data_IF_695986451168
#
_entry.id   IF_695986451168
#
_cell.length_a   1.000
_cell.length_b   1.000
_cell.length_c   1.000
_cell.angle_alpha   90.00
_cell.angle_beta   90.00
_cell.angle_gamma   90.00
#
_symmetry.space_group_name_H-M   'P 1'
#
loop_
_entity.id
_entity.type
_entity.pdbx_description
1 polymer ?
#
# COMPACT_ATOMS: atom_id res chain seq x y z
N UNK A 1 33.96 -6.79 -17.49
CA UNK A 1 34.27 -6.11 -15.68
C UNK A 1 33.29 -7.51 -15.13
N UNK A 2 34.56 -8.00 -14.18
CA UNK A 2 33.58 -9.01 -13.01
C UNK A 2 33.34 -7.79 -11.84
N UNK A 3 32.07 -7.80 -12.15
CA UNK A 3 31.49 -7.36 -10.80
C UNK A 3 31.73 -7.73 -9.14
N UNK A 4 32.10 -7.13 -8.53
CA UNK A 4 32.91 -7.41 -7.23
C UNK A 4 31.48 -8.12 -6.41
N UNK A 5 32.56 -9.50 -5.16
CA UNK A 5 31.11 -9.66 -5.02
C UNK A 5 30.04 -9.03 -4.09
N UNK A 6 30.34 -7.79 -3.65
CA UNK A 6 29.43 -6.85 -2.98
C UNK A 6 28.08 -6.11 -3.41
N UNK A 7 28.89 -5.95 -4.79
CA UNK A 7 27.75 -5.30 -5.88
C UNK A 7 26.75 -6.50 -6.54
N UNK A 8 27.62 -7.81 -6.77
CA UNK A 8 26.77 -8.45 -7.29
C UNK A 8 25.78 -8.89 -6.17
N UNK A 9 25.75 -8.95 -5.03
CA UNK A 9 24.96 -9.66 -4.06
C UNK A 9 23.98 -8.50 -3.91
N UNK A 10 24.04 -7.17 -3.89
CA UNK A 10 22.84 -6.31 -3.98
C UNK A 10 22.28 -6.42 -4.96
N UNK A 11 22.64 -6.53 -6.60
CA UNK A 11 21.54 -6.79 -7.42
C UNK A 11 20.85 -8.17 -7.36
N UNK A 12 21.57 -8.81 -6.86
CA UNK A 12 20.81 -9.99 -6.72
C UNK A 12 19.33 -9.99 -5.90
N UNK A 13 20.08 -9.01 -4.49
CA UNK A 13 18.82 -9.02 -3.53
C UNK A 13 17.79 -7.96 -4.09
N UNK A 14 18.26 -7.33 -5.55
CA UNK A 14 17.00 -6.13 -6.03
C UNK A 14 16.30 -6.98 -6.97
N UNK A 15 17.33 -7.89 -7.62
CA UNK A 15 15.92 -8.81 -8.41
C UNK A 15 14.92 -9.85 -7.87
N UNK A 16 15.69 -10.50 -6.92
CA UNK A 16 14.43 -11.02 -5.91
C UNK A 16 13.73 -10.15 -5.17
N UNK A 17 13.76 -8.84 -4.84
CA UNK A 17 12.67 -7.97 -4.09
C UNK A 17 11.67 -7.66 -5.70
N UNK A 18 12.19 -8.05 -6.45
CA UNK A 18 11.53 -7.20 -7.80
C UNK A 18 10.64 -8.26 -8.38
N UNK A 19 11.25 -9.36 -8.36
CA UNK A 19 10.14 -10.86 -8.86
C UNK A 19 9.36 -11.59 -8.24
N UNK A 20 10.49 -11.32 -6.90
CA UNK A 20 9.59 -12.40 -5.49
C UNK A 20 11.00 -13.78 -5.88
N UNK A 21 11.50 -14.21 -7.21
CA UNK A 21 12.18 -15.46 -7.14
C UNK A 21 13.32 -14.81 -8.06
N UNK A 22 14.61 -15.61 -8.00
CA UNK A 22 15.52 -15.58 -8.69
C UNK A 22 16.47 -17.44 -9.18
N UNK A 23 16.66 -17.19 -10.26
CA UNK A 23 17.10 -18.88 -10.72
C UNK A 23 18.86 -19.01 -10.53
N UNK A 24 19.64 -19.17 -10.07
CA UNK A 24 20.90 -19.77 -10.25
C UNK A 24 21.51 -19.40 -11.83
N UNK A 25 20.60 -20.23 -12.52
CA UNK A 25 21.05 -20.16 -14.22
C UNK A 25 21.20 -18.94 -14.48
N UNK A 26 20.32 -18.25 -14.43
CA UNK A 26 19.47 -16.91 -15.13
C UNK A 26 20.09 -15.79 -14.68
N UNK A 27 21.01 -16.23 -13.17
CA UNK A 27 21.75 -15.31 -12.31
C UNK A 27 23.21 -15.23 -12.97
N UNK A 28 23.77 -16.77 -13.28
CA UNK A 28 25.21 -16.93 -13.83
C UNK A 28 25.33 -16.37 -14.98
N UNK A 29 24.56 -16.46 -16.29
CA UNK A 29 24.09 -15.76 -17.33
C UNK A 29 24.16 -14.34 -17.59
N UNK A 30 23.56 -13.67 -16.20
CA UNK A 30 23.41 -12.03 -16.17
C UNK A 30 24.69 -11.61 -16.26
N UNK A 31 25.56 -12.45 -14.98
CA UNK A 31 26.60 -11.76 -14.40
C UNK A 31 28.24 -11.66 -14.95
N UNK A 32 28.09 -13.15 -15.78
CA UNK A 32 29.28 -13.96 -16.65
C UNK A 32 30.21 -14.75 -15.07
N UNK A 33 29.27 -15.00 -14.47
CA UNK A 33 30.41 -16.24 -13.45
C UNK A 33 29.05 -17.25 -13.17
N UNK A 34 30.16 -18.41 -12.43
CA UNK A 34 29.75 -19.65 -12.56
C UNK A 34 28.73 -20.05 -11.56
N UNK A 35 27.71 -20.74 -11.60
CA UNK A 35 26.61 -21.46 -10.85
C UNK A 35 27.18 -21.07 -9.39
N UNK A 36 28.65 -21.66 -9.17
CA UNK A 36 29.03 -22.05 -7.75
C UNK A 36 28.95 -20.46 -6.98
N UNK A 37 29.33 -19.44 -8.04
CA UNK A 37 29.85 -18.18 -7.41
C UNK A 37 28.39 -17.74 -6.63
N UNK A 38 27.37 -17.76 -7.69
CA UNK A 38 26.22 -17.56 -7.21
C UNK A 38 25.50 -17.99 -5.98
N UNK A 39 25.67 -19.32 -6.21
CA UNK A 39 25.05 -20.42 -4.90
C UNK A 39 25.88 -20.06 -3.73
N UNK A 40 26.99 -19.59 -3.73
CA UNK A 40 28.23 -18.74 -2.53
C UNK A 40 27.33 -17.23 -2.60
N UNK A 41 26.88 -16.36 -3.43
CA UNK A 41 26.67 -15.04 -3.09
C UNK A 41 25.06 -15.54 -2.58
N UNK A 42 24.35 -16.40 -3.04
CA UNK A 42 23.31 -16.51 -2.12
C UNK A 42 23.02 -17.25 -0.96
N UNK A 43 24.66 -17.97 -0.70
CA UNK A 43 24.44 -18.47 0.92
C UNK A 43 24.77 -17.10 1.84
N UNK A 44 25.83 -16.50 1.46
CA UNK A 44 25.86 -15.08 2.31
C UNK A 44 24.51 -14.80 2.61
N UNK A 45 23.99 -14.17 1.49
CA UNK A 45 22.83 -13.65 1.53
C UNK A 45 21.02 -14.27 2.34
N UNK A 46 21.34 -15.78 2.42
CA UNK A 46 20.74 -16.36 2.96
C UNK A 46 20.82 -16.48 4.12
N UNK A 47 22.42 -16.20 4.82
CA UNK A 47 23.29 -16.65 5.94
C UNK A 47 22.33 -15.09 6.62
N UNK A 48 22.33 -13.65 6.06
CA UNK A 48 22.11 -12.79 6.85
C UNK A 48 20.31 -12.28 6.60
N UNK A 49 19.15 -13.74 6.29
CA UNK A 49 18.14 -13.26 5.96
C UNK A 49 17.73 -12.56 5.21
N UNK A 50 18.33 -12.57 4.18
CA UNK A 50 17.63 -11.75 2.89
C UNK A 50 17.08 -11.85 2.03
N UNK A 51 17.00 -13.53 1.86
CA UNK A 51 16.68 -14.36 0.77
C UNK A 51 16.74 -15.60 1.43
N UNK A 52 15.20 -16.42 0.76
CA UNK A 52 15.24 -18.14 1.36
C UNK A 52 15.90 -18.57 0.40
N UNK A 53 16.95 -20.00 0.52
CA UNK A 53 16.71 -20.74 -0.45
C UNK A 53 16.40 -21.50 -0.68
N UNK A 54 15.65 -22.17 -2.05
CA UNK A 54 15.42 -22.84 -2.92
C UNK A 54 16.41 -23.52 -3.87
N UNK A 55 15.50 -24.83 -4.31
CA UNK A 55 16.03 -25.54 -5.25
C UNK A 55 16.36 -24.80 -6.20
N UNK A 56 17.54 -24.68 -6.77
CA UNK A 56 18.17 -24.31 -7.86
C UNK A 56 18.11 -22.61 -7.98
N UNK A 57 17.34 -21.77 -6.76
CA UNK A 57 17.77 -20.61 -6.85
C UNK A 57 17.07 -19.71 -5.09
N UNK A 58 16.70 -18.69 -5.43
CA UNK A 58 16.55 -18.05 -4.10
C UNK A 58 14.99 -17.17 -4.36
N UNK A 59 14.20 -16.89 -3.41
CA UNK A 59 13.16 -16.61 -3.29
C UNK A 59 13.59 -15.25 -2.20
N UNK A 60 12.17 -14.50 -2.25
CA UNK A 60 12.17 -13.41 -1.11
C UNK A 60 11.79 -14.05 -0.39
N UNK A 61 12.34 -13.51 1.27
CA UNK A 61 12.34 -14.54 2.69
C UNK A 61 10.91 -14.31 3.26
N UNK A 62 10.51 -15.67 2.70
CA UNK A 62 8.70 -15.62 2.95
C UNK A 62 8.42 -14.79 4.21
N UNK A 63 6.96 -15.13 4.19
CA UNK A 63 6.51 -13.92 5.31
C UNK A 63 6.38 -14.47 6.89
N UNK A 64 7.71 -13.71 7.49
CA UNK A 64 8.24 -13.17 8.53
C UNK A 64 7.77 -11.94 8.39
N UNK A 65 6.86 -11.57 9.25
CA UNK A 65 6.79 -10.39 9.56
C UNK A 65 7.40 -9.32 9.03
N UNK A 66 8.34 -9.18 7.90
CA UNK A 66 9.79 -8.16 8.56
C UNK A 66 8.71 -6.35 8.30
N UNK A 67 8.59 -6.22 9.40
CA UNK A 67 8.88 -4.71 10.30
C UNK A 67 9.64 -3.79 9.01
N UNK A 68 9.06 -3.79 7.57
CA UNK A 68 9.77 -2.52 6.42
C UNK A 68 9.89 -1.10 7.48
N UNK A 69 10.28 -0.80 8.04
CA UNK A 69 10.54 1.19 7.90
C UNK A 69 10.96 1.59 6.71
N UNK A 70 11.29 0.88 5.68
CA UNK A 70 11.69 1.73 4.42
C UNK A 70 10.63 1.42 3.33
N UNK A 71 10.21 2.64 3.58
CA UNK A 71 8.94 2.92 2.55
C UNK A 71 9.21 3.91 1.20
N UNK A 72 9.44 2.88 0.33
CA UNK A 72 9.44 3.68 -1.27
C UNK A 72 8.36 5.20 -0.92
N UNK A 73 9.13 6.10 -1.66
CA UNK A 73 8.57 7.26 -1.67
C UNK A 73 7.65 7.11 -2.86
N UNK A 74 6.41 7.94 -3.20
CA UNK A 74 4.97 8.01 -3.83
C UNK A 74 5.29 8.07 -5.18
N UNK A 75 6.50 8.18 -5.87
CA UNK A 75 6.48 8.09 -7.68
C UNK A 75 6.68 6.45 -7.68
N UNK A 76 7.85 6.08 -6.73
CA UNK A 76 8.14 4.57 -7.12
C UNK A 76 6.71 3.47 -7.24
N UNK A 77 6.12 3.60 -5.60
CA UNK A 77 4.95 3.41 -5.51
C UNK A 77 3.34 3.31 -6.51
N UNK A 78 3.57 4.54 -6.96
CA UNK A 78 2.98 5.26 -8.65
C UNK A 78 2.55 3.71 -9.00
N UNK A 79 4.43 3.70 -9.76
CA UNK A 79 4.22 2.87 -11.41
C UNK A 79 3.98 1.24 -10.51
N UNK A 80 3.79 0.86 -9.08
CA UNK A 80 3.83 -0.41 -9.15
C UNK A 80 1.99 -1.15 -9.38
N UNK A 81 1.55 -1.86 -9.40
CA UNK A 81 0.23 -2.61 -9.82
C UNK A 81 -0.65 -1.94 -9.85
N UNK A 82 -0.38 -0.69 -11.03
CA UNK A 82 -0.93 -0.52 -11.68
C UNK A 82 -2.60 -0.55 -12.26
N UNK A 83 -2.69 -1.70 -12.60
CA UNK A 83 -4.21 -2.19 -13.47
C UNK A 83 -4.55 -2.58 -11.93
N UNK A 84 -4.45 -3.33 -10.83
CA UNK A 84 -4.95 -3.46 -9.86
C UNK A 84 -5.71 -2.26 -9.02
N UNK A 85 -4.71 -1.33 -8.57
CA UNK A 85 -5.16 -0.33 -8.11
C UNK A 85 -6.23 0.73 -8.91
N UNK A 86 -6.03 0.67 -10.23
CA UNK A 86 -7.10 0.97 -11.01
C UNK A 86 -8.86 0.72 -10.97
N UNK A 87 -8.75 -1.18 -10.71
CA UNK A 87 -9.52 -2.29 -10.61
C UNK A 87 -10.50 -1.82 -9.11
N UNK A 88 -9.17 -1.76 -7.99
CA UNK A 88 -9.99 -1.12 -6.83
C UNK A 88 -10.45 0.07 -6.97
N UNK A 89 -9.85 1.33 -7.36
CA UNK A 89 -10.29 2.47 -7.52
C UNK A 89 -11.93 2.54 -8.26
N UNK A 90 -12.03 1.89 -9.31
CA UNK A 90 -12.70 1.74 -9.77
C UNK A 90 -14.08 0.77 -9.02
N UNK A 91 -14.08 -0.15 -8.00
CA UNK A 91 -14.79 -0.69 -7.47
C UNK A 91 -15.21 0.04 -6.04
N UNK A 92 -14.13 1.06 -5.60
CA UNK A 92 -14.18 1.58 -4.49
C UNK A 92 -15.60 2.98 -4.54
N UNK A 93 -15.30 3.22 -5.79
CA UNK A 93 -16.16 4.38 -6.36
C UNK A 93 -17.47 4.57 -6.28
N UNK A 94 -18.00 2.97 -6.49
CA UNK A 94 -19.37 2.94 -5.98
C UNK A 94 -19.49 3.49 -4.43
N UNK A 95 -19.02 3.36 -3.51
CA UNK A 95 -19.50 4.08 -2.39
C UNK A 95 -19.04 5.41 -2.02
N UNK A 96 -19.26 5.91 -3.18
CA UNK A 96 -18.61 7.88 -3.23
C UNK A 96 -20.23 8.47 -3.27
N UNK A 97 -20.67 8.60 -2.71
CA UNK A 97 -22.51 9.29 -3.18
C UNK A 97 -22.38 10.84 -3.02
N UNK A 98 -22.78 11.34 -4.02
CA UNK A 98 -23.39 12.82 -4.53
C UNK A 98 -23.77 13.01 -2.91
N UNK A 99 -23.21 14.44 -2.49
CA UNK A 99 -23.82 15.57 -1.53
C UNK A 99 -22.80 14.65 -0.31
N UNK A 100 -22.14 14.31 -0.24
CA UNK A 100 -20.97 13.49 0.96
C UNK A 100 -19.65 14.07 1.45
N UNK A 101 -19.17 14.38 2.42
CA UNK A 101 -18.42 14.36 3.11
C UNK A 101 -17.52 13.26 3.23
N UNK A 102 -16.08 12.96 2.43
CA UNK A 102 -15.73 11.99 2.35
C UNK A 102 -14.03 12.09 2.96
N UNK A 103 -13.24 11.34 3.40
CA UNK A 103 -12.08 10.99 3.64
C UNK A 103 -11.22 10.30 2.38
N UNK A 104 -9.91 10.63 2.55
CA UNK A 104 -9.12 10.17 1.87
C UNK A 104 -7.53 10.55 1.67
N UNK A 105 -7.22 8.83 2.89
CA UNK A 105 -5.53 8.76 3.25
C UNK A 105 -5.03 8.90 2.13
N UNK A 106 -3.68 9.35 2.50
CA UNK A 106 -2.32 9.40 1.21
C UNK A 106 -2.28 8.08 1.23
N UNK A 107 -1.59 7.86 -0.20
CA UNK A 107 -1.44 6.82 -1.09
C UNK A 107 -1.89 6.48 -2.54
N UNK A 108 -1.31 5.36 -2.96
CA UNK A 108 -1.34 5.49 -4.59
C UNK A 108 -2.46 5.09 -4.59
N UNK A 109 -3.67 4.26 -4.32
CA UNK A 109 -4.54 3.62 -4.29
C UNK A 109 -5.80 4.29 -4.05
N UNK A 110 -5.83 5.70 -2.76
CA UNK A 110 -6.61 6.63 -2.64
C UNK A 110 -6.62 7.68 -3.87
N UNK A 111 -4.90 7.35 -4.29
CA UNK A 111 -5.19 8.71 -5.49
C UNK A 111 -5.61 8.36 -6.97
N UNK A 112 -5.67 7.13 -6.90
CA UNK A 112 -6.37 6.73 -8.24
C UNK A 112 -8.01 6.35 -8.13
N UNK A 113 -8.16 5.88 -6.53
CA UNK A 113 -9.70 6.95 -6.31
C UNK A 113 -10.16 8.03 -6.89
N UNK A 114 -9.21 9.23 -6.02
CA UNK A 114 -9.41 10.42 -6.76
C UNK A 114 -9.56 11.05 -7.94
N UNK A 115 -8.72 10.08 -8.83
CA UNK A 115 -8.93 10.43 -10.18
C UNK A 115 -10.32 9.81 -10.75
N UNK A 116 -11.36 8.93 -10.40
CA UNK A 116 -12.08 8.30 -10.98
C UNK A 116 -13.40 9.12 -10.01
N UNK A 117 -13.20 9.42 -9.22
CA UNK A 117 -14.43 10.42 -8.48
C UNK A 117 -14.47 12.23 -9.07
N UNK A 118 -13.84 12.38 -10.24
CA UNK A 118 -13.73 14.02 -10.74
C UNK A 118 -14.59 14.24 -11.24
N UNK A 119 -15.26 13.52 -11.21
CA UNK A 119 -17.21 13.74 -11.99
C UNK A 119 -18.37 13.67 -10.98
N UNK A 120 -18.38 12.92 -9.59
CA UNK A 120 -19.07 12.91 -8.61
C UNK A 120 -19.77 14.59 -8.35
N UNK A 121 -20.76 14.86 -7.98
CA UNK A 121 -21.58 16.37 -7.85
C UNK A 121 -21.18 16.57 -6.97
N UNK A 122 -21.38 17.69 -5.53
CA UNK A 122 -20.99 18.30 -4.29
C UNK A 122 -20.65 17.61 -3.34
N UNK A 123 -19.44 16.90 -3.63
CA UNK A 123 -18.62 16.42 -2.58
C UNK A 123 -17.72 17.58 -2.25
N UNK A 124 -17.76 16.89 -0.17
CA UNK A 124 -16.69 17.64 0.36
C UNK A 124 -15.43 16.63 0.49
N UNK A 125 -14.56 16.86 0.15
CA UNK A 125 -13.08 15.58 0.37
C UNK A 125 -12.53 15.99 1.22
N UNK A 126 -11.94 15.77 2.39
CA UNK A 126 -10.93 15.42 3.30
C UNK A 126 -9.82 14.67 2.89
N UNK A 127 -8.83 15.48 2.89
CA UNK A 127 -7.49 14.71 3.05
C UNK A 127 -6.25 15.50 3.50
N UNK A 128 -5.62 14.20 3.71
CA UNK A 128 -3.81 14.95 4.12
C UNK A 128 -2.98 14.36 3.52
N UNK A 129 -3.49 13.98 1.55
CA UNK A 129 -2.80 13.85 0.28
C UNK A 129 -2.44 14.88 -0.57
N UNK A 130 -1.61 15.66 -0.38
CA UNK A 130 -1.15 16.82 -1.75
C UNK A 130 -1.20 16.30 -3.07
N UNK A 131 -1.17 14.63 -2.94
CA UNK A 131 -1.20 14.09 -4.41
C UNK A 131 -3.21 13.88 -4.61
N UNK A 132 -3.61 13.64 -3.64
CA UNK A 132 -4.77 13.97 -4.11
C UNK A 132 -5.45 15.13 -4.48
N UNK A 133 -5.14 15.93 -3.09
CA UNK A 133 -5.58 17.10 -3.85
C UNK A 133 -5.50 18.17 -4.79
N UNK A 134 -4.42 17.89 -5.29
CA UNK A 134 -3.95 18.22 -6.75
C UNK A 134 -4.70 17.71 -7.64
N UNK A 135 -4.99 16.32 -7.61
CA UNK A 135 -5.86 15.50 -8.83
C UNK A 135 -6.88 16.19 -8.92
N UNK A 136 -8.02 16.74 -8.06
CA UNK A 136 -9.06 17.07 -7.19
C UNK A 136 -9.93 18.73 -7.87
N UNK A 137 -8.44 19.30 -7.40
CA UNK A 137 -8.29 20.76 -7.75
C UNK A 137 -8.35 20.92 -9.09
N UNK A 138 -7.31 19.96 -9.94
CA UNK A 138 -7.13 20.36 -11.41
C UNK A 138 -8.84 20.01 -12.26
N UNK A 139 -9.50 19.15 -11.51
CA UNK A 139 -10.82 19.20 -11.84
C UNK A 139 -11.59 20.36 -11.92
N UNK A 140 -11.31 21.28 -11.18
CA UNK A 140 -12.44 22.83 -11.36
C UNK A 140 -13.56 22.40 -11.54
N UNK A 141 -14.21 21.58 -10.12
CA UNK A 141 -15.35 21.32 -9.84
C UNK A 141 -15.95 23.07 -9.27
N UNK A 142 -16.71 24.05 -9.52
CA UNK A 142 -17.18 24.68 -8.55
C UNK A 142 -18.23 24.10 -7.45
N UNK A 143 -18.61 23.16 -7.13
CA UNK A 143 -19.67 22.20 -6.43
C UNK A 143 -18.70 20.72 -5.57
N UNK A 144 -17.28 21.15 -5.81
CA UNK A 144 -16.28 20.70 -4.63
C UNK A 144 -15.89 21.17 -3.69
N UNK A 145 -16.09 20.87 -2.64
CA UNK A 145 -14.73 21.39 -1.85
C UNK A 145 -13.88 20.53 -1.36
N UNK A 146 -12.56 21.03 -1.44
CA UNK A 146 -11.10 19.72 -1.06
C UNK A 146 -10.70 20.68 0.49
N UNK A 147 -10.58 20.11 1.23
CA UNK A 147 -10.03 19.95 2.69
C UNK A 147 -8.69 19.44 2.57
N UNK A 148 -7.36 20.01 2.86
CA UNK A 148 -5.87 19.41 2.78
C UNK A 148 -5.72 19.66 4.79
N UNK A 149 -5.69 18.54 4.94
CA UNK A 149 -5.53 18.64 6.64
C UNK A 149 -3.96 19.41 7.28
N UNK A 150 -3.05 19.99 6.59
CA UNK A 150 -1.98 20.02 6.84
C UNK A 150 -1.46 19.88 7.26
N UNK A 151 0.28 20.25 7.72
CA UNK A 151 1.18 19.10 8.88
C UNK A 151 2.57 19.07 7.85
N UNK A 152 3.00 17.66 8.77
CA UNK A 152 4.22 17.49 8.28
C UNK A 152 4.73 16.69 6.85
N UNK A 153 5.06 17.38 5.70
CA UNK A 153 5.31 16.09 4.19
C UNK A 153 5.96 14.97 5.22
N UNK A 154 5.57 13.79 4.28
CA UNK A 154 6.44 12.47 4.41
C UNK A 154 6.93 12.61 2.98
N UNK A 155 7.54 11.19 2.93
CA UNK A 155 8.20 10.79 1.64
C UNK A 155 7.02 9.58 0.66
N UNK A 156 6.05 9.62 1.35
CA UNK A 156 4.96 8.97 0.51
C UNK A 156 4.03 10.19 0.10
N UNK A 157 4.29 11.38 0.18
CA UNK A 157 3.17 12.64 0.17
C UNK A 157 2.13 13.22 0.97
N UNK A 158 2.24 12.18 2.20
CA UNK A 158 1.41 12.44 3.33
C UNK A 158 1.91 13.58 4.15
N UNK A 159 0.81 14.13 4.69
CA UNK A 159 1.00 15.75 5.69
C UNK A 159 0.99 14.65 6.82
N UNK A 160 0.96 14.81 8.01
CA UNK A 160 1.10 14.06 9.28
C UNK A 160 1.30 15.19 10.53
N UNK A 161 1.00 14.19 11.73
CA UNK A 161 1.53 14.89 12.68
C UNK A 161 0.54 15.86 14.00
N UNK A 162 0.70 16.62 14.76
CA UNK A 162 -0.19 16.89 15.23
C UNK A 162 -0.95 18.00 15.19
N UNK A 163 -1.09 18.68 13.46
CA UNK A 163 -1.94 19.77 12.97
C UNK A 163 -2.64 19.41 12.46
N UNK A 164 -2.20 18.11 11.37
CA UNK A 164 -2.91 16.89 10.69
C UNK A 164 -4.08 16.05 11.67
N UNK A 165 -3.75 15.84 12.51
CA UNK A 165 -4.56 14.99 13.61
C UNK A 165 -5.78 15.77 14.32
N UNK A 166 -5.21 17.73 14.67
CA UNK A 166 -6.18 18.56 15.37
C UNK A 166 -6.87 18.85 14.28
N UNK A 167 -6.54 18.75 13.31
CA UNK A 167 -7.35 19.25 11.89
C UNK A 167 -8.73 17.98 11.97
N UNK A 168 -8.37 16.87 11.70
CA UNK A 168 -9.12 15.77 11.98
C UNK A 168 -10.61 15.33 12.56
N UNK A 169 -9.62 15.41 13.80
CA UNK A 169 -10.73 15.23 15.31
C UNK A 169 -11.58 16.53 15.14
N UNK A 170 -11.78 17.44 14.56
CA UNK A 170 -12.55 18.49 14.20
C UNK A 170 -14.05 18.19 13.36
N UNK A 171 -13.34 17.06 12.59
CA UNK A 171 -14.32 16.71 11.35
C UNK A 171 -15.42 15.58 11.61
N UNK A 172 -16.14 15.22 10.84
CA UNK A 172 -17.19 14.27 11.12
C UNK A 172 -17.44 13.48 9.53
N UNK A 173 -17.20 12.86 9.09
CA UNK A 173 -17.30 12.37 7.49
C UNK A 173 -18.09 11.29 7.50
N UNK A 174 -18.93 10.98 6.14
CA UNK A 174 -19.74 9.84 6.12
C UNK A 174 -19.13 8.76 5.50
N UNK A 175 -18.20 8.63 4.88
CA UNK A 175 -17.04 7.85 4.39
C UNK A 175 -15.15 7.90 4.72
N UNK A 176 -14.83 6.95 4.89
CA UNK A 176 -13.14 7.04 4.65
C UNK A 176 -13.03 5.99 4.33
N UNK A 177 -11.98 6.39 3.26
CA UNK A 177 -11.12 5.51 2.59
C UNK A 177 -9.63 5.34 2.67
N UNK A 178 -9.77 4.34 3.50
CA UNK A 178 -8.00 4.27 4.14
C UNK A 178 -7.10 3.44 3.09
N UNK A 179 -6.02 3.56 2.57
CA UNK A 179 -5.42 2.99 1.67
C UNK A 179 -3.32 2.41 3.27
N UNK A 180 -3.34 1.61 2.75
CA UNK A 180 -2.76 0.60 3.51
C UNK A 180 -1.31 0.38 3.00
N UNK A 181 -0.35 -0.19 4.49
CA UNK A 181 1.18 -0.39 3.81
C UNK A 181 0.59 -2.14 3.20
N UNK A 182 0.53 -2.46 4.62
CA UNK A 182 0.33 -3.91 4.75
C UNK A 182 -0.89 -4.51 5.44
N UNK A 183 -1.27 -5.35 5.27
CA UNK A 183 -2.70 -6.21 6.03
C UNK A 183 -2.67 -7.95 6.62
N UNK A 184 -3.02 -8.22 7.78
CA UNK A 184 -2.58 -9.42 8.16
C UNK A 184 -3.56 -9.48 9.08
N UNK A 185 -3.79 -11.04 9.55
CA UNK A 185 -4.64 -11.27 10.83
C UNK A 185 -4.43 -10.75 12.06
N UNK A 186 -3.31 -10.97 12.04
CA UNK A 186 -2.01 -10.74 13.68
C UNK A 186 -2.22 -9.58 13.70
N UNK A 187 -2.19 -8.12 12.77
CA UNK A 187 -1.83 -6.85 12.86
C UNK A 187 -3.05 -6.19 12.55
N UNK A 188 -3.72 -6.24 12.18
CA UNK A 188 -4.73 -5.69 11.13
C UNK A 188 -4.22 -4.46 10.04
N UNK A 189 -4.59 -3.73 9.67
CA UNK A 189 -4.21 -2.92 8.72
C UNK A 189 -2.48 -1.61 9.32
N UNK A 190 -1.82 -1.52 8.54
CA UNK A 190 -0.69 -1.13 9.14
C UNK A 190 0.35 -0.54 7.88
N UNK A 191 0.91 0.68 8.77
CA UNK A 191 1.89 1.39 8.27
C UNK A 191 3.30 1.03 8.64
N UNK A 192 4.41 1.42 8.07
CA UNK A 192 5.92 1.76 8.72
C UNK A 192 5.92 2.55 9.04
N UNK A 193 5.24 4.17 9.07
CA UNK A 193 5.57 5.52 9.79
C UNK A 193 4.42 5.55 11.17
N UNK A 194 5.21 5.86 12.26
CA UNK A 194 4.34 6.02 13.27
C UNK A 194 3.36 7.42 13.13
N UNK A 195 3.93 8.56 12.52
CA UNK A 195 3.16 9.66 12.26
C UNK A 195 1.36 9.51 11.26
N UNK A 196 2.24 8.75 10.27
CA UNK A 196 1.41 8.00 9.22
C UNK A 196 0.18 7.58 10.27
N UNK A 197 0.80 6.41 10.81
CA UNK A 197 -0.49 5.64 11.54
C UNK A 197 -1.50 6.40 12.70
N UNK A 198 -0.92 7.31 13.45
CA UNK A 198 -1.56 8.15 14.37
C UNK A 198 -2.20 9.38 13.59
N UNK A 199 -2.06 9.89 12.10
CA UNK A 199 -2.90 10.34 11.34
C UNK A 199 -4.18 9.70 10.69
N UNK A 200 -4.00 9.03 10.18
CA UNK A 200 -4.69 7.57 9.27
C UNK A 200 -5.65 7.08 10.38
N UNK A 201 -4.99 7.12 11.52
CA UNK A 201 -6.53 6.44 13.16
C UNK A 201 -7.14 7.65 12.87
N UNK A 202 -6.60 8.84 13.37
CA UNK A 202 -7.52 10.37 13.30
C UNK A 202 -8.75 10.33 12.15
N UNK A 203 -7.88 9.86 10.95
CA UNK A 203 -8.70 9.84 9.59
C UNK A 203 -10.23 8.87 9.77
N UNK A 204 -9.65 7.62 10.47
CA UNK A 204 -10.70 6.40 10.66
C UNK A 204 -11.69 6.93 11.49
N UNK A 205 -11.35 7.72 12.64
CA UNK A 205 -12.00 7.90 14.05
C UNK A 205 -13.04 9.05 13.58
N UNK A 206 -12.87 9.97 12.30
CA UNK A 206 -13.41 11.14 11.96
C UNK A 206 -14.72 10.50 11.02
N UNK A 207 -14.86 9.36 10.52
CA UNK A 207 -15.17 8.68 9.46
C UNK A 207 -16.29 7.66 10.31
N UNK A 208 -17.63 7.75 9.69
CA UNK A 208 -19.00 7.11 10.07
C UNK A 208 -18.85 5.53 9.82
N UNK A 209 -18.10 5.22 8.25
CA UNK A 209 -18.03 4.12 7.73
C UNK A 209 -16.25 3.96 7.26
N UNK A 210 -15.88 3.50 7.16
CA UNK A 210 -14.47 2.73 7.16
C UNK A 210 -14.26 1.99 5.70
N UNK A 211 -13.87 2.16 4.57
CA UNK A 211 -13.55 1.40 3.58
C UNK A 211 -12.13 1.11 3.06
N UNK A 212 -11.41 0.38 3.41
CA UNK A 212 -10.08 0.10 3.33
C UNK A 212 -9.69 -0.36 1.64
N UNK A 213 -9.25 0.03 1.28
CA UNK A 213 -8.38 0.44 -0.37
C UNK A 213 -6.91 -0.17 -0.40
N UNK A 214 -6.88 -1.40 -1.13
CA UNK A 214 -5.70 -2.26 -0.66
C UNK A 214 -5.32 -3.85 -1.97
N UNK A 215 -4.16 -3.40 -2.67
CA UNK A 215 -4.08 -4.32 -3.79
C UNK A 215 -3.30 -5.86 -2.58
N UNK A 216 -3.75 -7.35 -3.47
CA UNK A 216 -3.33 -8.38 -2.76
C UNK A 216 -2.15 -8.13 -2.33
N UNK A 217 -1.40 -8.07 -2.72
CA UNK A 217 0.29 -8.11 -2.70
C UNK A 217 0.60 -7.20 -0.99
N UNK A 218 -0.53 -6.41 -0.55
CA UNK A 218 -0.25 -6.33 0.79
C UNK A 218 -0.74 -7.20 1.99
N UNK A 219 -1.48 -8.63 1.98
CA UNK A 219 -1.62 -9.61 2.57
C UNK A 219 0.00 -9.73 3.03
N UNK A 220 -0.46 -10.78 4.27
CA UNK A 220 0.79 -10.87 4.63
C UNK A 220 2.16 -10.03 5.07
N UNK A 221 2.11 -8.86 4.72
CA UNK A 221 3.14 -7.56 4.99
C UNK A 221 2.38 -7.09 6.11
N UNK A 222 3.29 -6.75 7.37
CA UNK A 222 2.90 -5.69 8.58
C UNK A 222 3.94 -4.62 8.22
N UNK A 223 3.56 -3.13 8.59
CA UNK A 223 4.44 -2.46 8.99
C UNK A 223 4.58 -2.02 10.73
N UNK A 224 5.26 -1.38 11.00
CA UNK A 224 5.37 -1.52 12.31
C UNK A 224 4.67 -0.53 13.30
N UNK A 225 3.23 0.01 12.74
CA UNK A 225 2.18 0.57 13.86
C UNK A 225 0.98 -0.03 13.00
N UNK A 226 -0.12 -0.23 13.62
CA UNK A 226 -1.44 -0.59 12.95
C UNK A 226 -2.16 0.74 13.06
N UNK A 227 -2.79 0.70 12.46
CA UNK A 227 -4.02 1.74 12.37
C UNK A 227 -5.46 1.18 12.76
N UNK A 228 -5.96 0.22 11.86
CA UNK A 228 -6.89 -0.47 12.86
C UNK A 228 -7.15 -1.94 12.32
N UNK A 229 -7.71 -2.53 13.37
CA UNK A 229 -8.22 -3.49 13.18
C UNK A 229 -8.61 -4.15 11.96
N UNK A 230 -8.60 -5.45 11.55
CA UNK A 230 -9.51 -6.22 10.05
C UNK A 230 -11.05 -6.07 10.66
N UNK A 231 -11.07 -5.90 11.80
CA UNK A 231 -12.65 -5.59 11.90
C UNK A 231 -13.47 -4.33 11.55
N UNK A 232 -12.38 -3.60 12.46
CA UNK A 232 -13.03 -1.76 11.89
C UNK A 232 -13.37 -1.53 10.70
N UNK A 233 -13.00 -2.77 9.20
CA UNK A 233 -13.40 -1.82 7.72
C UNK A 233 -15.12 -2.39 7.87
N UNK A 234 -15.69 -1.58 7.16
CA UNK A 234 -16.73 -1.89 6.97
C UNK A 234 -17.15 -3.01 5.35
N UNK A 235 -15.70 -1.97 4.82
CA UNK A 235 -15.34 -2.45 3.45
C UNK A 235 -14.15 -2.85 3.17
N UNK A 236 -13.58 -3.90 2.56
CA UNK A 236 -12.44 -4.15 2.02
C UNK A 236 -12.31 -3.84 0.53
N UNK A 237 -11.97 -3.89 -0.14
CA UNK A 237 -11.97 -3.56 -1.52
C UNK A 237 -10.36 -3.60 -2.31
N UNK A 238 -10.14 -5.33 -2.72
CA UNK A 238 -8.54 -5.77 -2.89
C UNK A 238 -9.10 -6.29 -4.41
N UNK A 239 -8.11 -6.41 -5.35
CA UNK A 239 -7.75 -7.10 -6.52
C UNK A 239 -8.09 -8.63 -6.39
N UNK A 240 -8.46 -9.64 -7.22
CA UNK A 240 -8.81 -10.66 -6.90
C UNK A 240 -7.60 -11.47 -7.18
N UNK A 241 -6.09 -11.17 -7.14
CA UNK A 241 -4.80 -11.53 -6.57
C UNK A 241 -4.67 -12.60 -5.35
N UNK A 242 -5.87 -12.45 -4.37
CA UNK A 242 -5.64 -12.76 -3.32
C UNK A 242 -5.77 -14.52 -3.58
N UNK A 243 -4.69 -15.29 -2.77
CA UNK A 243 -4.95 -16.48 -2.27
C UNK A 243 -6.32 -16.72 -1.99
N UNK A 244 -6.55 -18.54 -1.60
CA UNK A 244 -7.90 -18.86 -1.29
C UNK A 244 -7.90 -18.82 0.56
N UNK A 245 -6.90 -19.10 1.09
CA UNK A 245 -6.79 -19.05 2.46
C UNK A 245 -7.22 -17.55 3.04
N UNK A 246 -5.98 -16.70 2.19
CA UNK A 246 -6.26 -15.25 2.51
C UNK A 246 -7.64 -14.32 2.57
N UNK A 247 -8.19 -14.64 1.27
CA UNK A 247 -9.50 -14.46 0.95
C UNK A 247 -10.73 -15.21 2.54
N UNK A 248 -10.50 -16.22 2.72
CA UNK A 248 -11.07 -16.85 3.72
C UNK A 248 -11.35 -16.30 5.43
N UNK A 249 -10.01 -15.82 5.27
CA UNK A 249 -9.26 -15.07 6.67
C UNK A 249 -10.59 -13.99 6.37
N UNK A 250 -10.20 -12.94 5.49
CA UNK A 250 -10.27 -12.06 5.05
C UNK A 250 -12.27 -11.86 5.02
N UNK A 251 -12.57 -12.94 4.61
CA UNK A 251 -14.12 -12.65 4.61
C UNK A 251 -15.03 -13.17 5.81
N UNK A 252 -14.29 -13.11 7.00
CA UNK A 252 -14.64 -13.72 8.26
C UNK A 252 -14.08 -12.76 8.90
N UNK A 253 -13.48 -11.33 8.70
CA UNK A 253 -12.69 -10.80 9.30
C UNK A 253 -13.62 -9.58 9.25
N UNK A 254 -13.95 -8.90 7.96
CA UNK A 254 -14.58 -7.61 7.75
C UNK A 254 -15.65 -7.90 7.37
N UNK A 255 -16.57 -6.55 7.31
CA UNK A 255 -17.65 -6.49 7.50
C UNK A 255 -18.41 -7.41 5.26
N UNK A 256 -17.87 -6.49 4.72
CA UNK A 256 -17.89 -7.20 3.05
C UNK A 256 -16.43 -6.73 2.53
N UNK A 257 -16.06 -8.12 1.92
CA UNK A 257 -14.80 -8.02 1.25
C UNK A 257 -15.59 -7.90 -0.57
N UNK A 258 -14.64 -6.79 -0.87
CA UNK A 258 -14.68 -6.67 -2.78
C UNK A 258 -14.31 -7.14 -3.30
N UNK A 259 -14.02 -7.98 -4.61
CA UNK A 259 -12.87 -8.41 -5.83
C UNK A 259 -13.18 -7.47 -6.61
N UNK A 260 -11.82 -7.01 -6.60
CA UNK A 260 -12.13 -6.26 -8.54
C UNK A 260 -11.29 -7.20 -9.09
N UNK A 261 -11.56 -7.35 -10.44
CA UNK A 261 -10.97 -7.93 -11.38
C UNK A 261 -10.00 -7.00 -12.13
N UNK A 262 -8.65 -7.35 -11.75
CA UNK A 262 -7.85 -6.88 -12.29
C UNK A 262 -7.36 -7.35 -13.68
N UNK A 263 -7.99 -7.23 -15.08
CA UNK A 263 -7.84 -7.88 -16.27
C UNK A 263 -6.66 -6.52 -17.12
#
# INVERSE_FOLDING_TARGET
>A
MSLLARQRQALILEQVRERGAVRVSDLAERFGVSDMTVRRDLDVLARRRLVDKVHGGATAVGPVASTSTDEPGFAVKSGRQQKEKEAIAEAAARFVEPGTAIGLSAGTTTWALARRITDVADLTVVTNSMAVAEVLHAARRPDRTVVLTGGIRTPSEALVGPVAVAALRSLNLDVVFLGVHGMSAASGFTTPNLMESETDRALVEAGQRLVVVADSTKWGTAGISTIAELAEADVLVTDDGLDADARAVLEGEVDQLVLAPAR
#
